data_IF_884638116735
#
_entry.id   IF_884638116735
#
_cell.length_a   1.000
_cell.length_b   1.000
_cell.length_c   1.000
_cell.angle_alpha   90.00
_cell.angle_beta   90.00
_cell.angle_gamma   90.00
#
_symmetry.space_group_name_H-M   'P 1'
#
loop_
_entity.id
_entity.type
_entity.pdbx_description
1 polymer ?
#
# COMPACT_ATOMS: atom_id res chain seq x y z
N UNK A 1 -53.70 -35.38 -26.59
CA UNK A 1 -52.23 -35.77 -26.18
C UNK A 1 -52.35 -34.77 -24.93
N UNK A 2 -53.33 -35.63 -23.69
CA UNK A 2 -53.04 -34.42 -21.94
C UNK A 2 -51.59 -34.54 -21.30
N UNK A 3 -50.82 -33.36 -21.33
CA UNK A 3 -49.61 -33.70 -20.94
C UNK A 3 -50.01 -33.33 -19.05
N UNK A 4 -50.25 -34.83 -18.01
CA UNK A 4 -49.97 -34.48 -17.07
C UNK A 4 -48.84 -33.63 -16.54
N UNK A 5 -48.94 -32.51 -16.08
CA UNK A 5 -48.16 -31.39 -14.86
C UNK A 5 -48.32 -31.78 -13.64
N UNK A 6 -47.35 -32.99 -12.83
CA UNK A 6 -47.25 -33.13 -11.66
C UNK A 6 -46.91 -32.22 -10.96
N UNK A 7 -47.70 -31.50 -9.66
CA UNK A 7 -47.51 -30.19 -8.82
C UNK A 7 -47.36 -30.94 -8.02
N UNK A 8 -45.76 -31.16 -7.55
CA UNK A 8 -45.12 -31.39 -6.23
C UNK A 8 -45.58 -30.75 -5.02
N UNK A 9 -46.52 -30.94 -4.17
CA UNK A 9 -46.95 -30.11 -2.66
C UNK A 9 -46.06 -30.16 -2.01
N UNK A 10 -45.66 -28.69 -1.41
CA UNK A 10 -44.82 -29.05 -0.10
C UNK A 10 -44.84 -29.88 0.97
N UNK A 11 -44.71 -30.27 1.78
CA UNK A 11 -45.30 -31.80 2.60
C UNK A 11 -46.15 -31.36 3.40
N UNK A 12 -46.33 -30.04 4.29
CA UNK A 12 -46.88 -29.12 5.27
C UNK A 12 -47.84 -27.91 4.87
N UNK A 13 -48.18 -27.97 3.67
CA UNK A 13 -49.01 -26.78 3.00
C UNK A 13 -48.89 -25.20 2.99
N UNK A 14 -47.49 -24.91 3.49
CA UNK A 14 -47.43 -23.08 4.55
C UNK A 14 -46.32 -23.36 3.37
N UNK A 15 -47.23 -21.81 2.30
CA UNK A 15 -46.42 -21.21 1.95
C UNK A 15 -45.04 -20.69 2.92
N UNK A 16 -43.84 -20.91 1.89
CA UNK A 16 -42.89 -19.91 3.17
C UNK A 16 -43.22 -19.33 4.34
N UNK A 17 -42.90 -19.00 5.38
CA UNK A 17 -43.68 -18.14 6.58
C UNK A 17 -43.10 -16.62 5.81
N UNK A 18 -44.26 -15.87 5.23
CA UNK A 18 -43.13 -14.46 4.60
C UNK A 18 -42.49 -13.91 6.31
N UNK A 19 -42.94 -13.81 7.29
CA UNK A 19 -41.95 -13.48 8.52
C UNK A 19 -40.40 -14.35 8.82
N UNK A 20 -40.27 -15.38 8.13
CA UNK A 20 -39.27 -15.95 7.97
C UNK A 20 -38.33 -15.23 7.39
N UNK A 21 -38.83 -14.73 6.43
CA UNK A 21 -38.40 -13.93 5.19
C UNK A 21 -37.79 -12.43 5.43
N UNK A 22 -39.00 -12.06 6.51
CA UNK A 22 -38.62 -10.58 6.53
C UNK A 22 -37.82 -10.53 8.32
N UNK A 23 -37.80 -11.90 8.72
CA UNK A 23 -36.47 -11.90 9.53
C UNK A 23 -34.84 -12.00 9.31
N UNK A 24 -35.21 -12.32 7.83
CA UNK A 24 -33.94 -12.66 7.44
C UNK A 24 -33.16 -11.36 6.87
N UNK A 25 -34.27 -10.80 6.12
CA UNK A 25 -34.03 -8.95 5.45
C UNK A 25 -33.57 -8.19 6.65
N UNK A 26 -34.07 -8.29 7.51
CA UNK A 26 -34.33 -7.65 9.00
C UNK A 26 -32.60 -7.93 9.11
N UNK A 27 -32.07 -9.02 9.46
CA UNK A 27 -31.11 -8.94 9.83
C UNK A 27 -29.87 -8.39 9.20
N UNK A 28 -29.87 -9.10 7.80
CA UNK A 28 -29.16 -8.63 6.71
C UNK A 28 -29.16 -7.05 6.75
N UNK A 29 -30.44 -6.22 7.12
CA UNK A 29 -30.19 -4.66 7.14
C UNK A 29 -29.45 -4.29 8.06
N UNK A 30 -29.56 -4.78 9.19
CA UNK A 30 -28.90 -4.39 10.76
C UNK A 30 -27.54 -4.39 9.97
N UNK A 31 -27.20 -5.74 9.61
CA UNK A 31 -26.17 -6.10 9.47
C UNK A 31 -25.20 -5.06 8.78
N UNK A 32 -25.81 -4.72 7.61
CA UNK A 32 -25.31 -3.44 6.26
C UNK A 32 -25.37 -2.43 6.88
N UNK A 33 -25.86 -1.75 8.19
CA UNK A 33 -26.26 -0.38 9.07
C UNK A 33 -24.79 -0.92 9.91
N UNK A 34 -24.25 -2.03 9.98
CA UNK A 34 -23.56 -2.10 11.61
C UNK A 34 -21.89 -2.20 10.96
N UNK A 35 -21.94 -2.78 9.40
CA UNK A 35 -21.25 -2.86 8.72
C UNK A 35 -20.67 -1.09 7.94
N UNK A 36 -21.77 -0.62 7.92
CA UNK A 36 -21.45 1.07 6.86
C UNK A 36 -20.82 1.60 8.26
N UNK A 37 -21.18 1.37 9.46
CA UNK A 37 -21.51 2.27 10.53
C UNK A 37 -19.33 2.27 11.13
N UNK A 38 -18.96 0.48 11.46
CA UNK A 38 -18.22 -0.13 11.42
C UNK A 38 -17.10 0.94 10.63
N UNK A 39 -17.21 0.45 9.13
CA UNK A 39 -16.18 0.89 8.11
C UNK A 39 -16.21 2.16 7.52
N UNK A 40 -17.47 2.62 7.76
CA UNK A 40 -18.18 4.02 6.96
C UNK A 40 -18.09 4.19 5.88
N UNK A 41 -17.69 5.12 5.08
CA UNK A 41 -17.53 5.73 3.55
C UNK A 41 -15.97 5.33 3.23
N UNK A 42 -15.81 4.56 2.09
CA UNK A 42 -14.32 4.39 1.92
C UNK A 42 -14.01 6.20 1.86
N UNK A 43 -13.20 6.41 2.46
CA UNK A 43 -12.67 7.50 2.18
C UNK A 43 -11.53 7.48 0.82
N UNK A 44 -12.03 7.50 -0.29
CA UNK A 44 -11.53 7.73 -1.26
C UNK A 44 -10.32 9.03 -1.45
N UNK A 45 -9.84 8.84 0.02
CA UNK A 45 -8.61 9.83 -0.32
C UNK A 45 -7.27 8.68 -1.04
N UNK A 46 -7.77 8.40 -2.39
CA UNK A 46 -6.62 8.18 -3.55
C UNK A 46 -5.93 9.42 -3.39
N UNK A 47 -4.76 10.12 -2.54
CA UNK A 47 -3.77 10.80 -3.40
C UNK A 47 -3.08 10.00 -3.87
N UNK A 48 -3.03 10.91 -5.38
CA UNK A 48 -2.75 9.66 -6.13
C UNK A 48 -1.47 9.86 -6.93
N UNK A 49 -0.98 9.08 -6.51
CA UNK A 49 0.91 8.72 -6.66
C UNK A 49 1.29 9.21 -8.09
N UNK A 50 1.94 10.89 -7.55
CA UNK A 50 2.51 11.20 -9.01
C UNK A 50 2.81 10.47 -9.94
N UNK A 51 2.46 10.22 -11.21
CA UNK A 51 3.14 9.15 -11.71
C UNK A 51 4.50 8.64 -12.08
N UNK A 52 5.28 10.06 -12.20
CA UNK A 52 6.75 10.34 -12.32
C UNK A 52 7.48 9.20 -11.14
N UNK A 53 6.99 9.33 -9.79
CA UNK A 53 7.50 8.34 -9.31
C UNK A 53 6.79 7.07 -8.71
N UNK A 54 5.72 6.90 -8.98
CA UNK A 54 5.27 5.47 -8.68
C UNK A 54 6.09 4.94 -8.94
N UNK A 55 6.79 4.43 -9.98
CA UNK A 55 7.79 3.29 -10.38
C UNK A 55 9.04 3.07 -9.27
N UNK A 56 9.72 4.26 -8.96
CA UNK A 56 10.73 4.26 -7.43
C UNK A 56 10.13 3.93 -6.61
N UNK A 57 8.72 4.23 -6.09
CA UNK A 57 7.63 4.42 -5.19
C UNK A 57 7.49 2.53 -5.17
N UNK A 58 6.99 1.87 -6.25
CA UNK A 58 7.04 0.09 -6.16
C UNK A 58 8.27 -0.40 -6.02
N UNK A 59 9.36 -0.71 -6.70
CA UNK A 59 10.72 -0.66 -6.26
C UNK A 59 11.41 -0.39 -5.08
N UNK A 60 10.84 0.70 -4.22
CA UNK A 60 10.86 0.75 -2.73
C UNK A 60 10.31 -0.27 -1.70
N UNK A 61 9.02 -0.66 -2.25
CA UNK A 61 8.39 -1.18 -1.77
C UNK A 61 8.81 -2.44 -1.63
N UNK A 62 9.43 -3.30 -2.75
CA UNK A 62 9.77 -4.03 -2.97
C UNK A 62 11.62 -4.51 -2.32
N UNK A 63 12.22 -3.55 -2.43
CA UNK A 63 13.14 -3.27 -1.28
C UNK A 63 13.12 -3.48 0.05
N UNK A 64 12.30 -2.79 0.22
CA UNK A 64 11.60 -2.99 1.99
C UNK A 64 11.87 -4.72 2.34
N UNK A 65 11.12 -5.47 1.59
CA UNK A 65 10.99 -6.83 2.01
C UNK A 65 12.55 -7.32 1.53
N UNK A 66 12.86 -7.42 0.86
CA UNK A 66 14.29 -7.49 0.29
C UNK A 66 15.25 -7.02 1.62
N UNK A 67 15.61 -5.99 1.82
CA UNK A 67 16.58 -5.42 3.02
C UNK A 67 15.87 -6.21 4.29
N UNK A 68 14.56 -6.49 4.22
CA UNK A 68 14.58 -6.99 5.49
C UNK A 68 15.03 -8.91 5.68
N UNK A 69 15.11 -8.70 4.52
CA UNK A 69 15.31 -10.75 4.08
C UNK A 69 16.99 -10.36 4.48
N UNK A 70 18.07 -9.70 3.66
CA UNK A 70 19.24 -9.34 4.29
C UNK A 70 19.70 -9.27 5.37
N UNK A 71 18.69 -8.29 6.26
CA UNK A 71 19.12 -7.90 7.78
C UNK A 71 18.31 -9.07 8.28
N UNK A 72 17.99 -10.22 8.33
CA UNK A 72 17.46 -11.55 8.19
C UNK A 72 18.65 -12.50 8.42
N UNK A 73 19.33 -12.19 7.41
CA UNK A 73 20.36 -13.40 7.21
C UNK A 73 22.27 -12.42 8.20
N UNK A 74 22.05 -11.63 7.49
CA UNK A 74 23.54 -10.91 8.05
C UNK A 74 23.34 -10.31 9.28
N UNK A 75 22.03 -10.42 10.21
CA UNK A 75 21.93 -9.49 11.66
C UNK A 75 22.27 -7.69 11.49
N UNK A 76 22.41 -7.71 10.51
CA UNK A 76 22.50 -5.40 10.50
C UNK A 76 21.64 -5.15 9.62
N UNK A 77 21.46 -3.63 9.34
CA UNK A 77 20.94 -3.12 8.49
C UNK A 77 21.95 -2.73 7.40
N UNK A 78 21.70 -3.13 5.93
CA UNK A 78 22.35 -2.41 5.06
C UNK A 78 22.58 -1.29 4.76
N UNK A 79 23.79 -0.67 4.31
CA UNK A 79 23.69 0.60 3.71
C UNK A 79 23.31 0.50 2.75
N UNK A 80 23.36 2.19 2.09
CA UNK A 80 22.88 2.75 0.74
C UNK A 80 23.91 2.10 -0.30
N UNK A 81 24.70 2.19 -0.22
CA UNK A 81 26.37 1.80 -1.02
C UNK A 81 26.54 0.16 -1.04
N UNK A 82 25.68 -0.78 0.26
CA UNK A 82 25.82 -1.76 -0.25
C UNK A 82 24.34 -2.55 -0.35
N UNK A 83 23.50 -1.64 -0.54
CA UNK A 83 22.09 -2.15 -1.52
C UNK A 83 22.29 -1.98 -3.08
N UNK A 84 23.09 -0.75 -3.35
CA UNK A 84 23.13 -0.83 -4.80
C UNK A 84 24.37 -1.75 -5.56
N UNK A 85 25.22 -2.03 -4.77
CA UNK A 85 25.92 -3.38 -4.92
C UNK A 85 25.25 -4.68 -5.05
N UNK A 86 24.58 -4.72 -4.18
CA UNK A 86 23.61 -5.79 -4.55
C UNK A 86 22.42 -6.04 -5.78
N UNK A 87 22.52 -4.49 -6.09
CA UNK A 87 21.73 -4.69 -7.32
C UNK A 87 20.01 -4.20 -7.16
N UNK A 88 19.92 -4.13 -5.84
CA UNK A 88 18.23 -3.81 -4.94
C UNK A 88 17.74 -2.19 -5.58
N UNK A 89 16.67 -2.55 -6.31
CA UNK A 89 15.89 -1.33 -6.35
C UNK A 89 15.29 -0.69 -5.49
N UNK A 90 15.23 1.02 -5.76
CA UNK A 90 15.76 1.79 -6.67
C UNK A 90 17.36 2.28 -6.08
N UNK A 91 18.10 1.52 -5.18
CA UNK A 91 18.90 2.12 -4.47
C UNK A 91 20.69 1.40 -5.86
N UNK A 92 19.98 0.77 -6.81
CA UNK A 92 20.82 0.66 -7.56
C UNK A 92 20.81 1.38 -8.76
N UNK A 93 22.00 1.71 -9.33
CA UNK A 93 21.75 2.47 -10.92
C UNK A 93 21.91 1.38 -11.78
N UNK A 94 22.17 0.48 -11.88
CA UNK A 94 22.22 -0.82 -12.95
C UNK A 94 20.63 -0.95 -14.00
N UNK A 95 19.90 -0.38 -13.79
CA UNK A 95 18.42 -0.93 -14.42
C UNK A 95 17.97 0.95 -14.86
N UNK A 96 18.25 -0.04 -16.09
CA UNK A 96 17.68 1.30 -17.15
C UNK A 96 15.87 1.65 -17.23
N UNK A 97 15.27 1.13 -16.14
CA UNK A 97 14.12 1.35 -16.34
C UNK A 97 13.56 2.15 -15.41
N UNK A 98 14.27 3.40 -14.85
CA UNK A 98 14.59 4.59 -13.92
C UNK A 98 14.97 5.78 -14.69
N UNK A 99 14.30 5.96 -15.61
CA UNK A 99 14.98 7.66 -15.94
C UNK A 99 15.19 8.74 -15.00
N UNK A 100 14.69 8.61 -13.52
CA UNK A 100 14.86 9.23 -12.82
C UNK A 100 15.59 8.33 -11.67
N UNK A 101 16.73 9.50 -11.52
CA UNK A 101 17.69 8.91 -10.29
C UNK A 101 17.36 9.54 -9.29
N UNK A 102 17.64 8.85 -8.58
CA UNK A 102 17.21 9.86 -6.43
C UNK A 102 18.77 9.58 -6.51
N UNK A 103 18.95 10.55 -5.29
CA UNK A 103 19.92 10.97 -4.32
C UNK A 103 19.49 10.26 -3.13
N UNK A 104 20.37 9.48 -2.66
CA UNK A 104 19.62 8.62 -1.22
C UNK A 104 20.42 9.10 -0.20
N UNK A 105 19.88 8.93 0.97
CA UNK A 105 20.67 8.69 2.23
C UNK A 105 20.23 7.95 3.53
N UNK A 106 21.01 7.46 4.49
CA UNK A 106 20.26 6.88 5.18
C UNK A 106 20.66 7.05 6.64
N UNK A 107 19.52 7.31 7.67
CA UNK A 107 19.92 7.11 9.28
C UNK A 107 19.53 6.07 9.45
N UNK A 108 20.08 4.91 10.47
CA UNK A 108 19.66 4.21 10.87
C UNK A 108 18.88 3.13 10.44
N UNK A 109 17.51 3.17 11.11
CA UNK A 109 16.50 2.92 10.29
C UNK A 109 15.94 3.49 8.72
N UNK A 110 16.01 4.30 8.41
CA UNK A 110 15.54 5.00 7.50
C UNK A 110 16.32 5.36 6.70
N UNK A 111 15.81 5.26 4.93
CA UNK A 111 16.37 5.60 3.89
C UNK A 111 15.46 6.36 3.17
N UNK A 112 16.31 7.65 2.79
CA UNK A 112 15.26 8.87 2.08
C UNK A 112 16.17 8.99 0.67
N UNK A 113 15.38 9.17 -0.49
CA UNK A 113 15.74 9.31 -1.30
C UNK A 113 14.87 10.98 -1.80
N UNK A 114 16.04 12.01 -2.68
CA UNK A 114 15.41 13.16 -3.43
C UNK A 114 15.48 12.81 -4.87
N UNK A 115 14.73 13.22 -5.51
CA UNK A 115 14.94 13.62 -7.04
C UNK A 115 14.34 14.97 -7.24
N UNK A 116 14.45 15.53 -8.60
CA UNK A 116 13.73 16.69 -9.43
C UNK A 116 13.54 16.66 -10.52
N UNK A 117 12.27 16.38 -10.81
CA UNK A 117 11.36 16.26 -11.91
C UNK A 117 10.87 17.59 -12.40
N UNK A 118 11.62 18.06 -13.39
CA UNK A 118 11.21 19.49 -14.15
C UNK A 118 11.47 20.60 -12.62
N UNK A 119 9.98 21.62 -12.31
CA UNK A 119 9.46 22.17 -11.27
C UNK A 119 9.53 22.12 -9.74
N UNK A 120 9.61 20.42 -9.96
CA UNK A 120 8.84 19.59 -8.52
C UNK A 120 10.11 19.14 -8.27
N UNK A 121 10.19 18.73 -6.81
CA UNK A 121 10.55 18.11 -5.91
C UNK A 121 10.39 16.52 -5.44
N UNK A 122 10.63 15.76 -5.53
CA UNK A 122 10.21 14.89 -4.69
C UNK A 122 10.98 13.73 -4.19
N UNK A 123 10.23 13.75 -2.62
CA UNK A 123 10.76 13.09 -1.29
C UNK A 123 10.51 11.64 -1.27
N UNK A 124 11.05 10.55 -1.46
CA UNK A 124 11.11 8.93 -1.00
C UNK A 124 11.42 8.62 0.34
N UNK A 125 10.73 8.07 1.12
CA UNK A 125 11.21 7.14 2.19
C UNK A 125 10.90 5.85 2.82
N UNK A 126 11.51 5.43 3.22
CA UNK A 126 11.25 3.66 3.50
C UNK A 126 11.71 3.78 4.97
N UNK A 127 11.04 3.38 6.07
CA UNK A 127 10.90 3.42 7.21
C UNK A 127 11.66 1.91 7.87
N UNK A 128 12.49 1.41 8.18
CA UNK A 128 12.25 0.15 8.69
C UNK A 128 12.36 -0.40 10.17
N UNK A 129 11.18 -1.66 10.70
CA UNK A 129 10.76 -1.77 11.73
C UNK A 129 12.14 -1.61 12.99
N UNK A 130 12.34 -1.22 13.84
CA UNK A 130 13.34 -1.03 14.65
C UNK A 130 14.11 -2.37 15.58
N UNK A 131 12.58 -3.56 15.63
CA UNK A 131 12.59 -4.26 16.42
C UNK A 131 13.05 -6.11 15.36
N UNK A 132 13.83 -6.81 15.84
CA UNK A 132 14.11 -8.23 15.38
C UNK A 132 12.42 -9.27 15.78
N UNK A 133 11.37 -8.84 16.30
CA UNK A 133 10.58 -9.40 16.92
C UNK A 133 9.25 -9.11 16.43
N UNK A 134 8.85 -8.24 16.09
CA UNK A 134 7.40 -8.00 15.46
C UNK A 134 7.38 -8.18 14.26
N UNK A 135 6.57 -8.86 13.40
CA UNK A 135 6.67 -8.55 11.86
C UNK A 135 5.52 -7.37 11.43
N UNK A 136 6.39 -6.46 11.31
CA UNK A 136 5.74 -4.79 11.05
C UNK A 136 6.65 -4.42 9.58
N UNK A 137 5.33 -4.65 8.54
CA UNK A 137 6.23 -4.48 7.74
C UNK A 137 6.51 -3.37 7.57
N UNK A 138 7.75 -3.04 6.42
CA UNK A 138 8.38 -1.87 5.91
C UNK A 138 7.03 -0.54 5.85
N UNK A 139 7.51 0.89 6.44
CA UNK A 139 6.71 1.68 5.64
C UNK A 139 7.33 2.58 4.90
N UNK A 140 6.53 3.06 3.79
CA UNK A 140 7.22 3.71 3.18
C UNK A 140 6.26 5.16 2.32
N UNK A 141 6.82 6.47 2.65
CA UNK A 141 6.35 7.97 2.40
C UNK A 141 6.44 8.23 1.05
N UNK A 142 5.67 9.36 0.67
CA UNK A 142 6.48 9.95 -0.17
C UNK A 142 5.85 12.00 -0.09
N UNK A 143 6.73 12.72 -0.89
CA UNK A 143 6.06 14.23 -0.40
C UNK A 143 6.36 14.91 -2.08
N UNK A 144 5.59 15.68 -2.38
CA UNK A 144 5.64 16.46 -3.00
C UNK A 144 6.01 18.29 -2.54
N UNK A 145 7.22 18.79 -3.13
CA UNK A 145 7.61 19.73 -2.45
C UNK A 145 8.05 20.55 -3.59
N UNK A 146 7.31 21.91 -3.80
CA UNK A 146 7.81 23.26 -4.73
C UNK A 146 8.89 24.02 -4.04
N UNK A 147 9.17 24.57 -2.89
CA UNK A 147 9.75 25.89 -2.24
C UNK A 147 10.84 25.08 -1.42
N UNK A 148 11.20 24.09 -0.76
CA UNK A 148 11.91 23.78 0.34
C UNK A 148 13.72 23.33 -0.72
N UNK A 149 14.22 24.85 -0.12
CA UNK A 149 15.56 25.03 -0.86
C UNK A 149 16.81 24.45 0.23
N UNK A 150 17.55 23.46 -0.12
CA UNK A 150 18.08 23.01 0.93
C UNK A 150 18.05 22.25 2.15
N UNK A 151 17.18 21.38 1.92
CA UNK A 151 16.73 20.01 3.07
C UNK A 151 17.96 19.00 3.37
N UNK A 152 18.56 19.43 4.21
CA UNK A 152 19.67 17.95 4.61
C UNK A 152 18.80 16.48 4.68
N UNK A 153 19.09 16.02 3.28
CA UNK A 153 18.44 14.41 3.46
C UNK A 153 18.16 13.71 4.63
N UNK A 154 19.13 13.54 5.47
CA UNK A 154 19.51 12.96 6.74
C UNK A 154 18.24 13.91 8.03
N UNK A 155 18.00 15.09 7.67
CA UNK A 155 16.89 15.03 8.95
C UNK A 155 15.92 15.22 8.66
N UNK A 156 15.17 14.67 7.15
CA UNK A 156 14.18 14.43 6.50
C UNK A 156 13.28 12.87 7.63
N UNK A 157 14.14 11.89 7.97
CA UNK A 157 13.80 10.62 8.31
C UNK A 157 13.52 10.82 9.75
N UNK A 158 13.80 12.35 10.52
CA UNK A 158 13.06 12.72 12.13
C UNK A 158 12.01 13.71 11.59
N UNK A 159 12.02 14.09 10.79
CA UNK A 159 10.97 15.96 10.46
C UNK A 159 9.44 15.01 10.08
N UNK A 160 8.90 15.88 11.76
CA UNK A 160 7.56 15.41 11.84
C UNK A 160 6.82 16.77 10.80
N UNK A 161 7.55 17.77 10.31
CA UNK A 161 6.58 18.98 9.70
C UNK A 161 6.49 18.61 8.36
N UNK A 162 6.94 17.95 7.68
CA UNK A 162 6.66 17.39 6.14
C UNK A 162 5.59 16.09 6.69
N UNK A 163 4.42 16.72 5.76
CA UNK A 163 3.09 16.02 5.60
C UNK A 163 3.32 14.36 4.70
N UNK A 164 3.96 13.48 5.21
CA UNK A 164 4.28 12.00 4.35
C UNK A 164 3.24 11.64 3.97
N UNK A 165 2.56 11.35 2.79
CA UNK A 165 1.84 10.66 2.12
C UNK A 165 2.21 9.22 2.36
N UNK A 166 1.68 8.40 3.05
CA UNK A 166 1.66 6.84 3.30
C UNK A 166 1.56 6.38 1.98
N UNK A 167 2.47 5.94 0.96
CA UNK A 167 1.95 5.11 -0.05
C UNK A 167 1.51 3.52 0.13
N UNK A 168 1.06 2.75 1.08
CA UNK A 168 0.33 1.93 1.56
C UNK A 168 -0.54 1.04 0.55
N UNK A 169 -1.00 1.80 -0.14
CA UNK A 169 -1.83 1.58 -1.40
C UNK A 169 -1.46 1.47 -2.66
N UNK A 170 -0.12 1.60 -2.63
CA UNK A 170 -0.02 1.15 -4.49
C UNK A 170 -0.31 0.03 -4.81
N UNK A 171 -0.01 -1.56 -3.55
CA UNK A 171 -0.48 -2.91 -4.40
C UNK A 171 -1.79 -3.05 -4.21
N UNK A 172 -3.00 -2.38 -3.93
CA UNK A 172 -4.10 -2.52 -4.48
C UNK A 172 -4.47 -2.13 -5.47
N UNK A 173 -3.89 -1.50 -6.53
CA UNK A 173 -4.08 -0.77 -7.61
C UNK A 173 -3.79 -2.07 -8.60
N UNK A 174 -2.71 -2.99 -8.34
CA UNK A 174 -2.38 -4.05 -9.05
C UNK A 174 -3.15 -5.30 -8.86
N UNK A 175 -3.71 -5.65 -8.03
CA UNK A 175 -4.66 -6.53 -7.60
C UNK A 175 -5.87 -5.79 -8.45
N UNK A 176 -6.37 -5.01 -8.77
CA UNK A 176 -7.80 -4.86 -8.93
C UNK A 176 -7.40 -4.59 -10.68
N UNK A 177 -6.65 -4.84 -11.20
CA UNK A 177 -6.27 -4.54 -12.77
C UNK A 177 -6.32 -5.84 -13.36
N UNK A 178 -6.53 -7.06 -13.10
CA UNK A 178 -6.25 -8.09 -13.60
C UNK A 178 -7.56 -8.90 -13.90
N UNK A 179 -8.47 -8.45 -13.38
CA UNK A 179 -9.80 -9.11 -13.59
C UNK A 179 -11.11 -8.05 -14.17
N UNK A 180 -10.50 -7.77 -15.36
CA UNK A 180 -11.21 -6.74 -16.89
C UNK A 180 -10.91 -7.48 -17.83
#
# INVERSE_FOLDING_TARGET
>A
MTTYSEKVRARDGKLEDKLVFGFSALTLLIAAILLYSLYGHPQADFTAVPKPIRAALTSLSNAGEEIQMVRAIEGRIPSVDELSELGIQPFSSTHLESLIQFHWAQVTTCYVGQTQIKTHRYFIKLELPNGAGEPKSPLWYYDEQNNLSNVDLKTLCFDTTIHWHSAATINKIYENKHDH
#
